data_IF_759795564253
#
_entry.id   IF_759795564253
#
_cell.length_a   1.000
_cell.length_b   1.000
_cell.length_c   1.000
_cell.angle_alpha   90.00
_cell.angle_beta   90.00
_cell.angle_gamma   90.00
#
_symmetry.space_group_name_H-M   'P 1'
#
loop_
_entity.id
_entity.type
_entity.pdbx_description
1 polymer ?
#
# COMPACT_ATOMS: atom_id res chain seq x y z
N UNK A 1 11.28 0.56 5.87
CA UNK A 1 12.61 -0.59 5.67
C UNK A 1 12.10 -1.52 4.54
N UNK A 2 11.14 -1.82 4.36
CA UNK A 2 10.17 -2.82 3.78
C UNK A 2 10.50 -2.31 2.26
N UNK A 3 9.55 -0.86 1.94
CA UNK A 3 9.97 -0.89 0.45
C UNK A 3 10.65 -0.07 0.00
N UNK A 4 12.26 0.03 0.66
CA UNK A 4 13.70 0.06 0.40
C UNK A 4 13.74 -1.33 -0.47
N UNK A 5 14.04 -2.01 0.59
CA UNK A 5 14.69 -3.48 0.25
C UNK A 5 13.73 -3.77 -0.61
N UNK A 6 12.06 -4.05 -1.17
CA UNK A 6 11.74 -4.18 -2.33
C UNK A 6 11.97 -3.68 -3.74
N UNK A 7 12.63 -2.15 -3.70
CA UNK A 7 12.91 -1.20 -4.45
C UNK A 7 14.24 -1.49 -4.95
N UNK A 8 14.96 -2.52 -4.13
CA UNK A 8 16.55 -2.37 -4.32
C UNK A 8 16.54 -3.59 -4.67
N UNK A 9 15.84 -5.10 -4.26
CA UNK A 9 15.90 -6.49 -4.59
C UNK A 9 15.13 -6.43 -5.94
N UNK A 10 14.26 -5.79 -6.16
CA UNK A 10 13.51 -5.86 -7.79
C UNK A 10 14.14 -4.60 -9.01
N UNK A 11 14.90 -3.79 -7.89
CA UNK A 11 15.04 -2.38 -8.98
C UNK A 11 14.60 -1.84 -9.71
N UNK A 12 13.28 -1.87 -9.10
CA UNK A 12 11.98 -0.93 -9.19
C UNK A 12 11.75 0.44 -8.62
N UNK A 13 11.73 1.54 -9.26
CA UNK A 13 11.66 2.99 -8.63
C UNK A 13 12.90 3.51 -7.92
N UNK A 14 12.92 4.93 -7.80
CA UNK A 14 13.75 4.80 -6.73
C UNK A 14 13.44 4.69 -5.13
N UNK A 15 15.02 4.07 -4.84
CA UNK A 15 14.54 3.72 -3.25
C UNK A 15 14.29 4.51 -2.25
N UNK A 16 14.72 5.78 -2.05
CA UNK A 16 14.25 7.24 -1.68
C UNK A 16 12.89 6.95 -1.53
N UNK A 17 12.75 7.63 -3.20
CA UNK A 17 10.67 7.68 -3.47
C UNK A 17 10.33 6.43 -3.18
N UNK A 18 10.51 4.90 -2.73
CA UNK A 18 9.63 4.35 -2.27
C UNK A 18 9.57 4.12 -1.06
N UNK A 19 10.89 4.81 -0.03
CA UNK A 19 10.96 4.79 1.64
C UNK A 19 10.37 5.86 2.23
N UNK A 20 10.02 6.99 1.27
CA UNK A 20 9.07 8.26 1.69
C UNK A 20 7.45 7.74 1.02
N UNK A 21 7.29 7.69 0.06
CA UNK A 21 5.81 6.39 0.17
C UNK A 21 5.48 5.56 1.16
N UNK A 22 6.28 5.05 1.30
CA UNK A 22 5.83 3.82 2.60
C UNK A 22 5.79 3.94 4.03
N UNK A 23 6.52 5.59 4.00
CA UNK A 23 6.49 6.37 5.59
C UNK A 23 4.91 6.77 5.42
N UNK A 24 4.78 7.56 4.74
CA UNK A 24 3.63 8.43 4.26
C UNK A 24 2.27 7.73 4.28
N UNK A 25 1.78 6.92 3.30
CA UNK A 25 0.60 6.31 2.98
C UNK A 25 -0.44 6.53 3.50
N UNK A 26 -0.40 6.04 4.76
CA UNK A 26 -1.77 5.51 5.84
C UNK A 26 -1.53 7.22 6.87
N UNK A 27 -0.93 7.96 6.58
CA UNK A 27 -0.79 9.75 7.35
C UNK A 27 -2.32 10.17 7.66
N UNK A 28 -3.06 9.79 6.30
CA UNK A 28 -4.53 10.16 6.23
C UNK A 28 -5.50 9.32 7.68
N UNK A 29 -4.85 8.35 7.76
CA UNK A 29 -5.67 7.88 9.18
C UNK A 29 -5.72 7.90 10.01
N UNK A 30 -4.27 8.49 10.75
CA UNK A 30 -4.23 9.84 11.60
C UNK A 30 -5.42 10.76 11.86
N UNK A 31 -5.39 11.76 10.87
CA UNK A 31 -6.62 12.65 10.25
C UNK A 31 -7.86 12.24 10.94
N UNK A 32 -8.08 11.15 9.97
CA UNK A 32 -9.33 10.58 10.14
C UNK A 32 -9.61 10.12 11.91
N UNK A 33 -9.02 9.43 12.32
CA UNK A 33 -8.99 8.98 13.70
C UNK A 33 -9.65 10.64 14.53
N UNK A 34 -8.79 11.56 14.14
CA UNK A 34 -8.94 13.12 15.26
C UNK A 34 -10.24 13.75 14.61
N UNK A 35 -10.83 13.15 13.62
CA UNK A 35 -12.05 14.10 12.72
C UNK A 35 -13.19 13.52 13.23
N UNK A 36 -13.33 12.20 13.46
CA UNK A 36 -14.32 11.33 13.42
C UNK A 36 -14.65 10.57 14.73
N UNK A 37 -15.23 10.21 15.05
CA UNK A 37 -15.01 9.69 16.85
C UNK A 37 -15.51 8.32 16.53
N UNK A 38 -15.88 8.15 15.77
CA UNK A 38 -16.75 5.99 14.87
C UNK A 38 -15.47 5.83 13.97
N UNK A 39 -14.69 6.50 13.54
CA UNK A 39 -13.48 6.21 12.45
C UNK A 39 -13.20 5.07 13.05
N UNK A 40 -12.57 4.71 14.36
CA UNK A 40 -11.76 3.40 15.02
C UNK A 40 -12.94 2.23 14.45
N UNK A 41 -13.81 2.42 14.59
CA UNK A 41 -14.81 1.71 13.93
C UNK A 41 -15.01 0.81 12.76
N UNK A 42 -15.00 2.26 11.70
CA UNK A 42 -14.84 2.13 9.95
C UNK A 42 -13.72 1.43 9.59
N UNK A 43 -12.32 1.87 10.38
CA UNK A 43 -11.39 1.20 10.08
C UNK A 43 -10.90 -0.25 10.10
N UNK A 44 -11.87 -0.55 11.50
CA UNK A 44 -11.79 -2.40 11.65
C UNK A 44 -13.18 -2.28 10.62
N UNK A 45 -13.80 -2.55 10.52
CA UNK A 45 -15.15 -2.43 9.50
C UNK A 45 -14.07 -2.72 7.77
N UNK A 46 -13.40 -1.35 7.29
CA UNK A 46 -12.25 -1.92 6.16
C UNK A 46 -11.25 -3.04 6.39
N UNK A 47 -10.55 -3.10 7.10
CA UNK A 47 -9.74 -3.76 7.44
C UNK A 47 -9.88 -5.10 7.32
N UNK A 48 -11.55 -5.53 7.88
CA UNK A 48 -11.50 -6.98 7.93
C UNK A 48 -12.56 -7.10 6.68
N UNK A 49 -13.13 -6.57 5.69
CA UNK A 49 -13.85 -6.67 4.28
C UNK A 49 -12.85 -7.01 3.05
N UNK A 50 -12.72 -8.14 3.03
CA UNK A 50 -12.13 -9.29 2.09
C UNK A 50 -12.91 -8.60 0.55
N UNK A 51 -13.31 -8.27 0.17
CA UNK A 51 -14.57 -8.12 -0.95
C UNK A 51 -14.46 -6.32 -1.70
N UNK A 52 -14.37 -5.46 -0.64
CA UNK A 52 -14.56 -3.90 -0.82
C UNK A 52 -13.12 -3.17 -1.00
N UNK A 53 -12.70 -2.38 -1.34
CA UNK A 53 -11.26 -1.42 -1.04
C UNK A 53 -11.43 -0.56 0.23
N UNK A 54 -10.72 -0.66 0.76
CA UNK A 54 -10.09 -0.20 2.25
C UNK A 54 -11.17 1.50 2.21
N UNK A 55 -10.75 1.97 0.55
CA UNK A 55 -11.31 3.50 0.43
C UNK A 55 -13.11 4.22 0.38
N UNK A 56 -13.25 2.86 -0.10
CA UNK A 56 -14.59 2.85 -0.75
C UNK A 56 -15.82 2.32 0.83
N UNK A 57 -15.15 1.78 1.50
CA UNK A 57 -15.97 1.61 2.94
C UNK A 57 -15.82 3.14 4.03
N UNK A 58 -14.51 3.70 3.80
CA UNK A 58 -14.56 4.85 4.52
C UNK A 58 -15.16 5.92 3.64
N UNK A 59 -15.17 6.13 2.08
CA UNK A 59 -16.33 7.00 1.53
C UNK A 59 -17.37 6.87 2.09
N UNK A 60 -17.97 5.49 1.91
CA UNK A 60 -19.71 5.96 2.43
C UNK A 60 -19.83 6.23 4.01
N UNK A 61 -18.86 6.05 4.59
CA UNK A 61 -19.15 6.16 6.27
C UNK A 61 -18.64 7.93 6.58
N UNK A 62 -17.98 8.42 5.49
CA UNK A 62 -17.27 9.74 6.00
C UNK A 62 -17.17 10.74 4.66
N UNK A 63 -17.89 10.31 3.78
CA UNK A 63 -17.22 11.42 2.11
C UNK A 63 -16.05 11.61 2.25
N UNK A 64 -15.34 10.91 2.63
CA UNK A 64 -13.48 10.67 2.13
C UNK A 64 -13.00 9.47 3.34
N UNK A 65 -12.25 9.62 2.47
CA UNK A 65 -10.95 8.32 2.51
C UNK A 65 -9.67 8.70 3.24
N UNK A 66 -8.68 7.88 3.94
CA UNK A 66 -7.60 8.38 4.69
C UNK A 66 -6.67 8.51 3.02
N UNK A 67 -6.68 7.70 2.03
CA UNK A 67 -5.49 8.31 0.99
C UNK A 67 -5.78 9.48 0.39
N UNK A 68 -7.30 9.98 -0.07
CA UNK A 68 -7.51 11.19 -0.22
C UNK A 68 -6.56 11.98 0.62
N UNK A 69 -6.89 12.12 1.75
CA UNK A 69 -6.44 13.31 2.64
C UNK A 69 -5.09 13.16 2.67
N UNK A 70 -4.27 11.85 2.58
CA UNK A 70 -2.92 11.94 2.97
C UNK A 70 -2.29 12.51 1.48
N UNK A 71 -2.61 11.91 0.25
CA UNK A 71 -2.36 12.43 -0.88
C UNK A 71 -2.55 14.12 -1.16
N UNK A 72 -3.54 14.64 -0.28
CA UNK A 72 -3.42 16.15 0.07
C UNK A 72 -2.23 16.59 1.13
N UNK A 73 -1.97 16.23 1.87
CA UNK A 73 -0.90 16.28 2.71
C UNK A 73 0.25 16.38 2.41
N UNK A 74 0.41 15.14 1.48
CA UNK A 74 1.42 14.72 0.91
C UNK A 74 1.97 15.99 -0.21
N UNK A 75 0.94 16.77 -1.32
CA UNK A 75 1.02 17.84 -2.02
C UNK A 75 1.80 18.58 -1.15
N UNK A 76 1.08 19.29 0.22
CA UNK A 76 1.06 20.03 1.26
C UNK A 76 2.25 20.21 1.60
N UNK A 77 3.21 19.37 2.02
CA UNK A 77 4.41 18.73 2.55
C UNK A 77 5.57 19.25 1.26
N UNK A 78 5.18 19.46 -0.16
CA UNK A 78 5.70 19.54 -1.07
C UNK A 78 6.69 18.21 -1.57
N UNK A 79 5.84 16.67 -1.56
CA UNK A 79 6.47 15.32 -1.69
C UNK A 79 6.41 15.31 -3.16
N UNK A 80 7.02 14.45 -3.99
CA UNK A 80 6.72 14.30 -5.40
C UNK A 80 5.57 13.86 -5.88
N UNK A 81 4.95 13.91 -7.03
CA UNK A 81 4.12 13.56 -7.95
C UNK A 81 3.51 12.06 -7.69
N UNK A 82 4.72 11.28 -7.77
CA UNK A 82 4.57 10.21 -7.88
C UNK A 82 4.06 8.98 -6.36
N UNK A 83 5.04 9.57 -5.43
CA UNK A 83 4.51 9.78 -3.71
C UNK A 83 3.54 10.20 -3.67
N UNK A 84 2.93 11.29 -3.87
CA UNK A 84 1.02 11.68 -3.61
C UNK A 84 0.20 10.90 -4.66
N UNK A 85 0.22 10.62 -5.51
CA UNK A 85 -0.44 9.55 -6.42
C UNK A 85 -0.46 8.64 -5.90
N UNK A 86 0.58 7.71 -5.46
CA UNK A 86 0.80 6.61 -4.89
C UNK A 86 -0.18 6.43 -3.37
N UNK A 87 -0.06 7.60 -2.77
CA UNK A 87 -0.89 7.39 -1.47
C UNK A 87 -2.35 7.58 -1.96
N UNK A 88 -2.61 8.54 -2.80
CA UNK A 88 -4.15 8.34 -3.47
C UNK A 88 -4.47 7.08 -3.77
N UNK A 89 -3.62 6.15 -4.28
CA UNK A 89 -4.36 4.79 -5.18
C UNK A 89 -3.46 3.69 -4.36
N UNK A 90 -3.14 3.58 -3.26
CA UNK A 90 -2.79 2.79 -2.72
C UNK A 90 -3.33 1.38 -2.20
N UNK A 91 -4.68 1.77 -2.61
CA UNK A 91 -5.60 0.95 -2.03
C UNK A 91 -6.74 0.60 -3.12
N UNK A 92 -6.75 1.24 -4.57
CA UNK A 92 -6.67 1.03 -5.97
C UNK A 92 -5.60 0.45 -6.59
N UNK A 93 -5.95 -1.12 -6.41
CA UNK A 93 -5.05 -1.81 -7.33
C UNK A 93 -5.30 -2.01 -8.75
N UNK A 94 -6.48 -1.37 -9.33
CA UNK A 94 -6.59 -1.20 -11.01
C UNK A 94 -6.16 -0.28 -11.24
N UNK A 95 -5.19 0.71 -10.40
CA UNK A 95 -4.25 1.36 -10.94
C UNK A 95 -3.14 0.58 -11.75
N UNK A 96 -2.69 -0.49 -11.08
CA UNK A 96 -1.28 -1.26 -11.84
C UNK A 96 -1.28 -1.87 -13.03
N UNK A 97 -3.12 -2.25 -13.75
CA UNK A 97 -3.39 -2.79 -15.08
C UNK A 97 -3.65 -1.43 -15.94
N UNK A 98 -3.20 -0.42 -15.42
CA UNK A 98 -3.98 0.88 -16.51
C UNK A 98 -3.01 1.68 -17.13
N UNK A 99 -2.51 1.11 -18.45
CA UNK A 99 -1.36 1.78 -18.89
C UNK A 99 -1.68 3.30 -19.48
N UNK A 100 -2.20 4.17 -18.64
CA UNK A 100 -2.12 5.20 -18.90
C UNK A 100 -1.59 6.17 -17.14
N UNK A 101 -1.46 4.71 -16.49
CA UNK A 101 -1.28 6.00 -15.34
C UNK A 101 0.68 5.52 -15.41
N UNK A 102 1.31 6.69 -14.45
CA UNK A 102 2.47 6.54 -14.46
C UNK A 102 3.44 5.20 -13.84
N UNK A 103 4.17 5.09 -14.29
CA UNK A 103 4.93 3.74 -14.40
C UNK A 103 5.38 4.03 -12.77
N UNK A 104 5.67 4.54 -11.80
CA UNK A 104 6.06 4.82 -10.81
C UNK A 104 5.23 4.95 -9.95
N UNK A 105 3.87 5.38 -10.08
CA UNK A 105 2.98 4.79 -9.09
C UNK A 105 2.16 3.95 -9.03
N UNK A 106 2.44 2.88 -10.36
CA UNK A 106 1.82 1.67 -10.73
C UNK A 106 3.02 0.67 -9.74
N UNK A 107 4.07 1.14 -9.41
CA UNK A 107 5.24 0.03 -8.80
C UNK A 107 5.18 0.38 -7.96
N UNK A 108 5.17 1.74 -7.12
CA UNK A 108 4.51 1.55 -5.93
C UNK A 108 3.65 1.34 -5.15
N UNK A 109 2.76 0.99 -5.54
CA UNK A 109 1.44 0.70 -5.33
C UNK A 109 1.51 -1.19 -5.28
N UNK A 110 2.21 -1.81 -6.43
CA UNK A 110 2.32 -3.06 -6.44
C UNK A 110 3.52 -3.28 -5.29
N UNK A 111 4.56 -2.79 -5.14
CA UNK A 111 5.02 -3.10 -3.92
C UNK A 111 5.07 -3.00 -2.45
N UNK A 112 4.12 -2.19 -2.52
CA UNK A 112 3.35 -1.86 -1.16
C UNK A 112 2.40 -3.17 -1.05
N UNK A 113 1.94 -4.00 -1.38
CA UNK A 113 1.09 -5.20 -1.65
C UNK A 113 1.61 -5.93 -0.88
N UNK A 114 3.12 -6.34 -1.40
CA UNK A 114 4.24 -7.47 -1.17
C UNK A 114 4.85 -6.97 0.01
N UNK A 115 5.27 -5.49 0.71
CA UNK A 115 5.28 -5.40 1.49
C UNK A 115 4.13 -5.51 2.80
N UNK A 116 2.71 -5.67 2.44
CA UNK A 116 1.84 -5.83 3.41
C UNK A 116 2.01 -7.03 3.77
N UNK A 117 1.67 -8.03 2.87
CA UNK A 117 1.90 -9.11 3.00
C UNK A 117 3.40 -9.76 3.91
N UNK A 118 4.12 -8.97 3.90
CA UNK A 118 5.53 -9.54 4.77
C UNK A 118 5.09 -9.07 5.74
N UNK A 119 4.32 -8.06 6.28
CA UNK A 119 3.88 -7.29 7.66
C UNK A 119 3.11 -8.15 8.13
N UNK A 120 2.24 -8.68 7.34
CA UNK A 120 1.08 -9.71 7.82
C UNK A 120 1.44 -10.93 8.29
N UNK A 121 2.76 -11.43 7.52
CA UNK A 121 3.21 -12.84 7.84
C UNK A 121 4.14 -12.35 8.98
N UNK A 122 4.63 -11.44 9.28
CA UNK A 122 4.97 -11.22 10.41
C UNK A 122 4.74 -11.30 11.74
N UNK A 123 3.58 -10.35 11.85
CA UNK A 123 2.64 -10.22 12.86
C UNK A 123 2.10 -11.29 13.15
N UNK A 124 2.49 -12.52 12.11
CA UNK A 124 1.63 -13.76 12.88
C UNK A 124 0.44 -14.23 11.80
N UNK A 125 0.02 -13.52 10.93
CA UNK A 125 -0.92 -13.82 10.70
C UNK A 125 -0.66 -15.05 9.22
N UNK A 126 -1.46 -15.57 8.68
CA UNK A 126 -1.23 -16.60 7.79
C UNK A 126 -1.65 -15.85 6.00
N UNK A 127 -3.01 -14.88 6.43
CA UNK A 127 -3.44 -14.58 5.51
C UNK A 127 -3.50 -13.02 5.16
N UNK A 128 -3.61 -12.12 4.08
CA UNK A 128 -3.45 -10.69 3.99
C UNK A 128 -5.02 -10.42 3.19
N UNK A 129 -5.62 -10.02 3.57
CA UNK A 129 -6.96 -9.43 2.77
C UNK A 129 -7.00 -8.56 1.64
N UNK A 130 -5.79 -7.69 1.15
CA UNK A 130 -4.98 -6.63 1.07
C UNK A 130 -3.99 -7.43 -0.12
N UNK A 131 -3.85 -8.51 0.06
CA UNK A 131 -2.98 -9.77 -0.46
C UNK A 131 -4.04 -9.82 -2.02
N UNK A 132 -5.60 -10.47 -1.02
CA UNK A 132 -6.32 -11.25 -1.88
C UNK A 132 -6.57 -10.48 -2.95
N UNK A 133 -6.77 -8.79 -2.69
CA UNK A 133 -7.88 -7.89 -3.84
C UNK A 133 -6.69 -7.39 -4.90
N UNK A 134 -4.99 -7.91 -4.50
CA UNK A 134 -4.40 -7.01 -5.71
C UNK A 134 -3.63 -7.94 -5.75
N UNK A 135 -2.84 -9.01 -5.33
CA UNK A 135 -1.27 -9.82 -5.16
C UNK A 135 -0.99 -9.89 -6.76
N UNK A 136 -2.37 -10.67 -7.43
CA UNK A 136 -1.81 -11.08 -8.56
C UNK A 136 -1.97 -10.26 -9.65
N UNK A 137 -2.37 -9.33 -9.51
CA UNK A 137 -2.37 -7.91 -10.09
C UNK A 137 -0.69 -7.48 -10.08
N UNK A 138 -0.37 -7.51 -8.57
CA UNK A 138 1.15 -6.83 -8.75
C UNK A 138 1.94 -8.20 -9.03
N UNK A 139 1.65 -9.36 -8.69
CA UNK A 139 2.77 -10.30 -9.22
C UNK A 139 2.59 -10.36 -10.97
N UNK A 140 1.68 -10.15 -11.55
CA UNK A 140 1.61 -9.96 -12.66
C UNK A 140 2.33 -8.78 -13.63
N UNK A 141 2.26 -7.89 -12.60
CA UNK A 141 3.16 -6.39 -13.18
C UNK A 141 4.47 -6.65 -13.01
N UNK A 142 5.20 -6.92 -11.75
CA UNK A 142 6.20 -7.33 -11.17
C UNK A 142 6.84 -8.64 -11.99
N UNK A 143 6.24 -9.23 -12.83
CA UNK A 143 6.67 -10.28 -13.71
C UNK A 143 7.14 -11.47 -13.06
N UNK A 144 6.92 -11.60 -11.43
CA UNK A 144 6.97 -12.31 -10.30
C UNK A 144 6.31 -13.52 -10.36
N UNK A 145 7.12 -14.82 -10.64
CA UNK A 145 6.68 -16.34 -10.54
C UNK A 145 5.90 -16.43 -8.84
N UNK A 146 4.96 -17.37 -8.22
CA UNK A 146 4.82 -17.40 -6.91
C UNK A 146 5.70 -18.13 -5.96
N UNK A 147 6.95 -19.06 -6.27
CA UNK A 147 8.07 -19.22 -6.10
C UNK A 147 9.29 -18.10 -5.69
N UNK A 148 9.40 -16.69 -6.73
CA UNK A 148 9.84 -15.84 -6.26
C UNK A 148 9.22 -14.98 -5.70
N UNK A 149 7.68 -15.16 -5.60
CA UNK A 149 7.04 -14.10 -4.40
C UNK A 149 7.60 -14.52 -2.89
N UNK A 150 7.31 -15.88 -2.94
CA UNK A 150 7.91 -17.29 -1.46
C UNK A 150 9.39 -16.09 -0.83
N UNK A 151 10.62 -16.32 -2.05
CA UNK A 151 11.98 -16.06 -1.95
C UNK A 151 11.55 -14.84 -0.93
N UNK A 152 10.83 -13.61 -1.79
CA UNK A 152 11.24 -12.40 -1.34
C UNK A 152 10.34 -11.86 -0.20
N UNK A 153 9.08 -12.92 0.44
CA UNK A 153 8.88 -12.28 1.16
C UNK A 153 9.58 -13.32 2.43
N UNK A 154 10.47 -14.32 2.25
CA UNK A 154 11.40 -14.79 3.35
C UNK A 154 12.37 -14.34 3.69
N UNK A 155 12.46 -13.57 2.60
CA UNK A 155 14.17 -12.41 2.91
C UNK A 155 13.63 -10.97 3.61
N UNK A 156 12.21 -10.69 3.28
CA UNK A 156 11.83 -9.84 4.01
C UNK A 156 11.70 -9.83 5.54
N UNK A 157 11.09 -11.31 5.96
CA UNK A 157 10.92 -11.33 6.79
C UNK A 157 12.19 -11.57 7.33
N UNK A 158 13.10 -11.81 7.05
CA UNK A 158 14.50 -12.07 7.99
C UNK A 158 15.00 -10.65 7.91
N UNK A 159 14.89 -9.87 6.91
CA UNK A 159 15.47 -8.44 7.65
C UNK A 159 14.41 -7.81 8.31
N UNK A 160 13.18 -8.04 8.80
CA UNK A 160 12.81 -7.48 9.95
C UNK A 160 12.94 -7.99 10.95
N UNK A 161 13.70 -9.45 11.55
CA UNK A 161 14.15 -9.55 12.70
C UNK A 161 15.62 -9.22 12.66
N UNK A 162 16.20 -8.88 12.13
CA UNK A 162 17.81 -8.34 12.42
C UNK A 162 17.53 -6.49 13.12
#
# INVERSE_FOLDING_TARGET
QAMVFLSGRLRIGAPDVAHTFGLFCDTGVALLLNRFADYGATFETAAGDSARRFTDVEDERHSTNHAAIGCLLARNWGLSSDVSWAILHHHDYSVIDDGASDDAVRSLVALSLLAERALQAYQGHSASLEWDKGGERACAYLGLSPDEITDLLDQLLDAFTQ
#
